data_IF_615588011693
#
_entry.id   IF_615588011693
#
_cell.length_a   1.000
_cell.length_b   1.000
_cell.length_c   1.000
_cell.angle_alpha   90.00
_cell.angle_beta   90.00
_cell.angle_gamma   90.00
#
_symmetry.space_group_name_H-M   'P 1'
#
loop_
_entity.id
_entity.type
_entity.pdbx_description
1 polymer ?
#
# COMPACT_ATOMS: atom_id res chain seq x y z
N UNK A 1 -0.43 0.87 27.71
CA UNK A 1 -1.67 0.25 27.61
C UNK A 1 -0.78 -1.50 27.39
N UNK A 2 -0.21 -1.72 26.54
CA UNK A 2 0.42 -2.84 25.94
C UNK A 2 0.95 -3.66 27.21
N UNK A 3 2.21 -3.04 28.14
CA UNK A 3 2.41 -3.51 29.32
C UNK A 3 1.21 -4.10 30.38
N UNK A 4 0.23 -3.12 30.53
CA UNK A 4 -0.88 -3.70 30.81
C UNK A 4 -1.53 -5.10 30.78
N UNK A 5 -2.14 -5.30 29.02
CA UNK A 5 -1.89 -6.42 28.60
C UNK A 5 -1.28 -7.58 29.19
N UNK A 6 0.34 -7.03 28.76
CA UNK A 6 1.03 -8.33 29.04
C UNK A 6 1.32 -8.61 30.19
N UNK A 7 0.41 -7.63 31.38
CA UNK A 7 0.75 -7.79 33.04
C UNK A 7 1.93 -7.67 34.06
N UNK A 8 2.58 -7.02 32.91
CA UNK A 8 4.37 -6.17 33.16
C UNK A 8 3.82 -5.05 34.59
N UNK A 9 2.41 -4.27 34.11
CA UNK A 9 2.07 -3.35 34.75
C UNK A 9 0.37 -3.58 35.84
N UNK A 10 0.44 -3.13 36.59
CA UNK A 10 -0.88 -3.13 37.16
C UNK A 10 -1.96 -2.05 36.74
N UNK A 11 -3.37 -2.18 36.64
CA UNK A 11 -4.16 -1.20 36.10
C UNK A 11 -3.75 0.15 37.11
N UNK A 12 -3.82 -0.23 38.64
CA UNK A 12 -3.70 1.24 39.61
C UNK A 12 -2.29 1.70 39.66
N UNK A 13 -1.22 1.35 38.69
CA UNK A 13 0.51 1.65 38.18
C UNK A 13 0.10 2.55 37.44
N UNK A 14 -0.75 2.44 36.43
CA UNK A 14 -0.72 2.77 35.11
C UNK A 14 -1.54 3.94 35.17
N UNK A 15 -2.81 3.66 35.86
CA UNK A 15 -3.90 5.21 36.28
C UNK A 15 -3.13 6.16 36.82
N UNK A 16 -2.44 5.93 37.82
CA UNK A 16 -1.21 6.87 38.52
C UNK A 16 -0.78 7.35 37.35
N UNK A 17 0.22 6.73 36.69
CA UNK A 17 1.07 7.49 35.46
C UNK A 17 0.77 8.15 34.75
N UNK A 18 -0.67 7.93 34.59
CA UNK A 18 -1.00 8.51 33.38
C UNK A 18 -2.10 9.41 33.80
N UNK A 19 -1.83 9.71 35.13
CA UNK A 19 -2.93 10.64 35.79
C UNK A 19 -4.92 10.08 35.52
N UNK A 20 -4.60 8.99 34.98
CA UNK A 20 -6.62 8.59 34.53
C UNK A 20 -6.90 8.10 35.71
N UNK A 21 -8.39 7.67 35.43
CA UNK A 21 -9.32 6.70 36.50
C UNK A 21 -9.09 5.07 36.25
N UNK A 22 -9.18 4.45 37.11
CA UNK A 22 -8.46 3.01 36.78
C UNK A 22 -9.65 2.54 35.56
N UNK A 23 -10.82 3.11 36.24
CA UNK A 23 -12.61 2.63 35.14
C UNK A 23 -11.90 3.24 34.28
N UNK A 24 -10.68 3.98 33.70
CA UNK A 24 -11.20 4.51 31.76
C UNK A 24 -9.53 3.60 31.76
N UNK A 25 -8.84 3.05 32.49
CA UNK A 25 -7.81 1.73 31.95
C UNK A 25 -8.72 0.89 31.42
N UNK A 26 -9.53 0.08 32.55
CA UNK A 26 -10.55 -1.22 32.29
C UNK A 26 -11.05 -1.24 31.12
N UNK A 27 -11.70 0.19 30.73
CA UNK A 27 -12.45 0.17 29.49
C UNK A 27 -11.38 0.22 28.44
N UNK A 28 -10.63 1.04 28.25
CA UNK A 28 -9.90 1.35 27.26
C UNK A 28 -9.11 -0.38 27.10
N UNK A 29 -8.71 -1.30 27.94
CA UNK A 29 -8.36 -2.48 27.81
C UNK A 29 -10.07 -3.52 27.27
N UNK A 30 -10.77 -3.26 27.74
CA UNK A 30 -11.94 -4.12 27.06
C UNK A 30 -12.29 -3.86 25.28
N UNK A 31 -12.09 -2.21 25.60
CA UNK A 31 -11.99 -1.49 23.95
C UNK A 31 -11.13 -2.34 23.20
N UNK A 32 -9.92 -2.28 23.64
CA UNK A 32 -8.54 -3.26 22.49
C UNK A 32 -9.12 -4.35 22.51
N UNK A 33 -8.80 -5.05 23.33
CA UNK A 33 -9.35 -6.73 23.28
C UNK A 33 -10.73 -6.70 22.20
N UNK A 34 -11.70 -5.80 22.90
CA UNK A 34 -12.59 -6.67 21.52
C UNK A 34 -12.46 -5.68 20.17
N UNK A 35 -11.69 -4.64 20.03
CA UNK A 35 -11.51 -4.80 18.49
C UNK A 35 -10.57 -5.17 17.69
N UNK A 36 -9.21 -5.83 18.80
CA UNK A 36 -8.43 -7.08 18.57
C UNK A 36 -9.27 -7.79 17.62
N UNK A 37 -10.25 -8.79 18.48
CA UNK A 37 -10.96 -9.34 18.06
C UNK A 37 -11.82 -9.57 16.67
N UNK A 38 -12.18 -8.38 16.35
CA UNK A 38 -12.94 -7.96 15.61
C UNK A 38 -12.05 -7.95 14.18
N UNK A 39 -11.25 -7.20 14.43
CA UNK A 39 -9.57 -7.24 13.91
C UNK A 39 -9.45 -8.80 13.18
N UNK A 40 -9.22 -9.59 13.93
CA UNK A 40 -9.04 -10.97 13.89
C UNK A 40 -9.81 -11.61 13.17
N UNK A 41 -11.35 -11.87 13.49
CA UNK A 41 -12.37 -12.51 12.72
C UNK A 41 -12.83 -11.87 11.20
N UNK A 42 -12.59 -10.31 10.83
CA UNK A 42 -12.63 -9.40 9.98
C UNK A 42 -12.23 -9.94 8.67
N UNK A 43 -10.50 -10.40 9.35
CA UNK A 43 -9.23 -11.19 8.66
C UNK A 43 -8.17 -9.81 8.27
N UNK A 44 -7.20 -9.92 7.80
CA UNK A 44 -6.78 -8.32 6.68
C UNK A 44 -7.92 -7.86 5.83
N UNK A 45 -8.46 -7.02 6.12
CA UNK A 45 -8.90 -6.21 5.45
C UNK A 45 -8.02 -6.10 3.79
N UNK A 46 -8.74 -7.18 2.61
CA UNK A 46 -8.04 -6.31 1.44
C UNK A 46 -7.28 -5.65 1.10
N UNK A 47 -6.66 -4.87 -0.13
CA UNK A 47 -5.92 -4.21 -0.42
C UNK A 47 -7.04 -3.08 -0.49
N UNK A 48 -6.10 -1.78 0.31
CA UNK A 48 -6.99 -0.46 0.62
C UNK A 48 -7.52 0.12 -0.87
N UNK A 49 -8.56 0.89 -0.47
CA UNK A 49 -8.77 1.43 -1.67
C UNK A 49 -8.01 2.22 -2.43
N UNK A 50 -6.68 2.60 -1.65
CA UNK A 50 -5.53 3.09 -2.22
C UNK A 50 -4.92 2.55 -2.85
N UNK A 51 -4.49 1.07 -2.78
CA UNK A 51 -3.85 -0.23 -3.25
C UNK A 51 -4.26 -0.48 -4.56
N UNK A 52 -5.87 -0.57 -4.72
CA UNK A 52 -6.71 -0.87 -5.53
C UNK A 52 -6.50 0.09 -6.90
N UNK A 53 -6.26 1.56 -6.26
CA UNK A 53 -6.13 2.37 -7.50
C UNK A 53 -5.13 2.45 -7.84
N UNK A 54 -3.58 1.91 -7.34
CA UNK A 54 -2.75 2.31 -7.75
C UNK A 54 -2.24 0.84 -8.92
N UNK A 55 -3.27 -0.14 -8.37
CA UNK A 55 -2.95 -1.44 -9.23
C UNK A 55 -3.68 -1.02 -10.56
N UNK A 56 -4.95 -0.14 -10.77
CA UNK A 56 -5.36 0.30 -12.19
C UNK A 56 -4.36 1.61 -12.74
N UNK A 57 -3.70 2.17 -12.19
CA UNK A 57 -3.05 3.34 -12.63
C UNK A 57 -1.61 2.33 -13.31
N UNK A 58 -1.14 1.20 -12.50
CA UNK A 58 -0.03 1.19 -13.06
C UNK A 58 -0.18 0.36 -14.49
N UNK A 59 -1.60 -0.80 -14.48
CA UNK A 59 -2.36 -1.10 -15.48
C UNK A 59 -2.56 -0.62 -16.62
N UNK A 60 -2.99 1.14 -16.81
CA UNK A 60 -3.00 2.13 -17.24
C UNK A 60 -1.87 2.59 -17.82
N UNK A 61 -1.25 2.75 -17.03
CA UNK A 61 0.22 3.11 -17.40
C UNK A 61 1.18 2.02 -18.23
N UNK A 62 1.22 0.74 -17.99
CA UNK A 62 1.66 0.14 -18.73
C UNK A 62 1.34 -0.64 -19.69
N UNK A 63 -0.16 -0.25 -20.09
CA UNK A 63 -0.54 -0.69 -21.50
C UNK A 63 0.06 0.80 -22.48
N UNK A 64 -0.47 2.05 -21.90
CA UNK A 64 0.00 3.44 -22.54
C UNK A 64 1.75 3.07 -22.94
N UNK A 65 2.38 2.75 -21.99
CA UNK A 65 3.71 2.55 -22.20
C UNK A 65 4.15 1.35 -23.14
N UNK A 66 3.34 0.36 -23.86
CA UNK A 66 3.71 -0.74 -24.46
C UNK A 66 2.84 -0.17 -26.19
N UNK A 67 1.95 0.85 -25.63
CA UNK A 67 1.27 1.55 -27.37
C UNK A 67 2.29 2.66 -27.84
N UNK A 68 3.04 3.33 -26.99
CA UNK A 68 4.39 4.11 -27.50
C UNK A 68 5.49 3.48 -27.76
N UNK A 69 5.72 1.90 -27.17
CA UNK A 69 7.07 1.65 -27.36
C UNK A 69 6.41 0.95 -29.07
N UNK A 70 5.54 0.06 -29.35
CA UNK A 70 5.26 0.19 -30.74
C UNK A 70 5.30 0.95 -31.73
N UNK A 71 4.75 2.22 -31.36
CA UNK A 71 4.26 3.69 -32.67
C UNK A 71 6.20 3.94 -32.58
N UNK A 72 6.62 4.15 -31.50
CA UNK A 72 8.48 4.32 -31.67
C UNK A 72 9.07 3.34 -32.72
N UNK A 73 8.84 1.81 -32.49
CA UNK A 73 9.18 1.16 -33.54
C UNK A 73 8.93 0.86 -34.93
N UNK A 74 8.02 1.16 -34.99
CA UNK A 74 7.00 1.58 -36.46
C UNK A 74 7.45 2.77 -37.04
N UNK A 75 7.67 4.09 -36.27
CA UNK A 75 8.55 4.98 -36.91
C UNK A 75 10.13 4.85 -37.41
N UNK A 76 10.72 4.14 -36.37
CA UNK A 76 12.39 3.47 -36.82
C UNK A 76 12.15 2.96 -38.26
N UNK A 77 11.36 1.66 -37.87
CA UNK A 77 11.49 0.84 -39.19
C UNK A 77 10.96 1.57 -40.51
N UNK A 78 10.07 2.54 -40.20
CA UNK A 78 9.77 3.55 -41.63
C UNK A 78 10.86 4.47 -41.63
N UNK A 79 11.36 5.03 -40.91
CA UNK A 79 12.59 6.23 -41.14
C UNK A 79 13.87 4.67 -41.75
N UNK A 80 14.30 3.74 -41.60
CA UNK A 80 15.25 2.73 -42.22
C UNK A 80 14.90 2.47 -43.64
N UNK A 81 13.60 1.97 -43.61
CA UNK A 81 12.91 2.05 -45.44
C UNK A 81 13.03 3.51 -46.25
N UNK A 82 13.29 4.64 -45.56
CA UNK A 82 12.97 5.45 -46.16
C UNK A 82 14.53 6.35 -47.09
N UNK A 83 15.34 5.70 -46.21
CA UNK A 83 16.81 5.44 -46.49
C UNK A 83 17.96 4.44 -47.68
N UNK A 84 16.76 3.88 -48.68
CA UNK A 84 17.36 3.34 -49.41
C UNK A 84 19.23 3.15 -49.40
N UNK A 85 19.84 1.63 -49.95
CA UNK A 85 20.91 1.63 -49.45
C UNK A 85 21.85 2.84 -50.95
N UNK A 86 22.56 3.52 -49.25
CA UNK A 86 23.43 4.53 -49.76
C UNK A 86 24.26 4.44 -51.15
N UNK A 87 23.83 5.06 -52.17
CA UNK A 87 25.02 5.24 -53.18
C UNK A 87 26.10 5.88 -52.86
N UNK A 88 27.18 4.81 -52.25
CA UNK A 88 28.52 4.83 -52.42
C UNK A 88 28.86 5.55 -53.58
N UNK A 89 29.67 6.95 -53.69
CA UNK A 89 29.91 7.08 -54.97
C UNK A 89 31.17 6.33 -55.47
N UNK A 90 31.30 6.53 -56.83
CA UNK A 90 32.37 6.25 -57.41
C UNK A 90 33.31 6.92 -57.33
#
# INVERSE_FOLDING_TARGET
MLAVLAGEVSVSEAARKERVSEQSIHRWKADFVESGKVGLTAGRTGPSTREQQLEAEVAELTQALGEAHLEARVWKKSAEGRLGPSRTSR
#
